data_IF_425229636469
#
_entry.id   IF_425229636469
#
_cell.length_a   1.000
_cell.length_b   1.000
_cell.length_c   1.000
_cell.angle_alpha   90.00
_cell.angle_beta   90.00
_cell.angle_gamma   90.00
#
_symmetry.space_group_name_H-M   'P 1'
#
loop_
_entity.id
_entity.type
_entity.pdbx_description
1 polymer ?
#
# COMPACT_ATOMS: atom_id res chain seq x y z
N UNK A 1 -1.88 6.56 1.26
CA UNK A 1 -2.77 5.39 1.35
C UNK A 1 -2.04 4.64 -0.13
N UNK A 2 -1.69 3.29 -0.04
CA UNK A 2 -0.50 2.87 -1.49
C UNK A 2 -1.96 1.37 -1.41
N UNK A 3 -2.32 1.18 -2.62
CA UNK A 3 -3.24 0.19 -3.06
C UNK A 3 -3.21 -0.36 -5.22
N UNK A 4 -3.67 -1.37 -5.41
CA UNK A 4 -3.76 -1.59 -6.63
C UNK A 4 -5.31 -0.75 -7.26
N UNK A 5 -5.56 -0.57 -8.35
CA UNK A 5 -6.41 -0.06 -8.73
C UNK A 5 -7.14 1.10 -8.83
N UNK A 6 -8.22 1.52 -9.77
CA UNK A 6 -8.91 2.49 -9.54
C UNK A 6 -9.84 2.77 -8.23
N UNK A 7 -10.41 3.82 -7.61
CA UNK A 7 -10.74 4.36 -6.77
C UNK A 7 -11.55 5.29 -6.52
N UNK A 8 -13.50 5.20 -6.49
CA UNK A 8 -13.91 6.30 -6.40
C UNK A 8 -13.73 7.74 -6.06
N UNK A 9 -14.71 8.23 -6.38
CA UNK A 9 -14.77 9.55 -6.32
C UNK A 9 -14.54 10.33 -4.89
N UNK A 10 -15.28 9.36 -4.20
CA UNK A 10 -15.28 9.78 -2.71
C UNK A 10 -13.38 10.26 -1.94
N UNK A 11 -12.27 9.06 -2.13
CA UNK A 11 -11.16 9.04 -2.23
C UNK A 11 -10.54 10.20 -3.06
N UNK A 12 -10.73 10.48 -3.73
CA UNK A 12 -10.14 11.79 -4.72
C UNK A 12 -10.27 12.93 -3.93
N UNK A 13 -11.67 12.87 -3.62
CA UNK A 13 -12.44 14.14 -2.95
C UNK A 13 -11.49 14.20 -1.53
N UNK A 14 -12.05 13.09 -0.90
CA UNK A 14 -10.64 13.35 0.78
C UNK A 14 -9.83 13.08 0.91
N UNK A 15 -9.07 12.86 -0.38
CA UNK A 15 -7.82 13.36 -0.73
C UNK A 15 -7.00 14.72 -1.00
N UNK A 16 -7.99 15.35 -1.22
CA UNK A 16 -8.17 16.86 -2.11
C UNK A 16 -8.33 17.63 -0.47
N UNK A 17 -9.30 17.42 0.45
CA UNK A 17 -9.83 17.73 1.28
C UNK A 17 -8.90 18.13 2.38
N UNK A 18 -7.85 16.75 2.94
CA UNK A 18 -7.43 16.29 3.82
C UNK A 18 -5.34 16.58 3.40
N UNK A 19 -5.24 16.85 2.25
CA UNK A 19 -3.82 16.90 2.07
C UNK A 19 -3.63 15.50 1.47
N UNK A 20 -3.93 14.54 1.66
CA UNK A 20 -3.76 13.17 1.38
C UNK A 20 -3.56 12.80 0.01
N UNK A 21 -1.97 11.47 0.07
CA UNK A 21 -1.93 11.31 -1.19
C UNK A 21 -2.58 9.50 -1.72
N UNK A 22 -3.13 9.25 -2.76
CA UNK A 22 -3.09 8.05 -3.27
C UNK A 22 -2.20 7.22 -4.21
N UNK A 23 -1.36 6.31 -3.76
CA UNK A 23 -0.44 5.87 -4.52
C UNK A 23 -0.91 4.13 -5.27
N UNK A 24 -0.28 4.04 -6.15
CA UNK A 24 -0.95 2.89 -6.77
C UNK A 24 0.16 2.16 -7.46
N UNK A 25 0.26 1.15 -6.50
CA UNK A 25 1.03 -0.13 -6.91
C UNK A 25 0.80 -1.20 -7.84
N UNK A 26 1.63 -1.68 -8.44
CA UNK A 26 1.44 -2.80 -9.98
C UNK A 26 1.30 -4.21 -9.06
N UNK A 27 0.04 -4.53 -9.50
CA UNK A 27 -0.75 -5.71 -9.12
C UNK A 27 -0.43 -7.09 -9.95
N UNK A 28 0.39 -8.10 -9.44
CA UNK A 28 0.77 -9.14 -10.07
C UNK A 28 2.14 -9.36 -9.21
N UNK A 29 2.81 -9.08 -9.62
CA UNK A 29 4.59 -9.53 -9.14
C UNK A 29 4.63 -9.44 -7.69
N UNK A 30 3.92 -10.25 -6.63
CA UNK A 30 4.38 -10.23 -5.08
C UNK A 30 5.44 -10.39 -5.18
N UNK A 31 5.84 -11.31 -5.80
CA UNK A 31 7.20 -12.24 -5.40
C UNK A 31 8.29 -11.55 -5.63
N UNK A 32 8.07 -10.68 -6.78
CA UNK A 32 9.64 -9.64 -7.37
C UNK A 32 9.65 -8.68 -6.22
N UNK A 33 7.94 -8.16 -5.70
CA UNK A 33 8.35 -7.11 -4.71
C UNK A 33 8.74 -7.71 -3.36
N UNK A 34 7.95 -8.81 -2.68
CA UNK A 34 8.74 -9.33 -1.66
C UNK A 34 10.34 -9.38 -1.61
N UNK A 35 10.78 -10.04 -2.85
CA UNK A 35 12.20 -10.45 -2.70
C UNK A 35 13.01 -9.20 -2.89
N UNK A 36 12.37 -8.39 -3.89
CA UNK A 36 13.13 -7.14 -4.21
C UNK A 36 12.71 -5.60 -3.19
N UNK A 37 12.02 -5.14 -2.91
CA UNK A 37 11.66 -4.33 -1.92
C UNK A 37 11.33 -4.80 -0.89
N UNK A 38 11.08 -5.96 0.04
CA UNK A 38 10.23 -5.82 1.44
C UNK A 38 11.30 -6.42 2.49
N UNK A 39 11.92 -5.28 3.42
CA UNK A 39 13.09 -5.55 3.89
C UNK A 39 12.96 -6.14 5.34
N UNK A 40 11.75 -5.73 5.81
CA UNK A 40 11.69 -6.41 7.36
C UNK A 40 9.82 -6.63 7.14
N UNK A 41 9.16 -7.69 8.18
CA UNK A 41 7.83 -7.47 8.29
C UNK A 41 7.43 -8.16 9.48
N UNK A 42 6.81 -7.53 10.42
CA UNK A 42 6.61 -7.56 11.93
C UNK A 42 4.59 -7.23 12.02
N UNK A 43 4.31 -8.29 12.93
CA UNK A 43 3.23 -8.02 13.02
C UNK A 43 2.65 -7.30 14.28
N UNK A 44 2.20 -6.42 14.09
CA UNK A 44 1.90 -5.31 15.27
C UNK A 44 0.73 -5.33 15.82
N UNK A 45 -0.52 -6.19 15.42
CA UNK A 45 -1.82 -6.05 16.14
C UNK A 45 -2.90 -7.31 15.73
N UNK A 46 -3.71 -7.81 16.36
CA UNK A 46 -4.57 -8.79 15.69
C UNK A 46 -3.85 -10.26 15.03
N UNK A 47 -2.77 -10.62 15.45
CA UNK A 47 -2.09 -11.72 15.01
C UNK A 47 -3.37 -13.16 14.88
N UNK A 48 -4.24 -13.05 15.24
CA UNK A 48 -5.36 -13.77 15.16
C UNK A 48 -6.30 -13.70 13.78
N UNK A 49 -5.90 -12.70 13.15
CA UNK A 49 -6.95 -12.25 11.81
C UNK A 49 -5.53 -13.02 10.96
N UNK A 50 -4.44 -13.53 11.03
CA UNK A 50 -3.29 -14.46 9.44
C UNK A 50 -2.59 -13.07 9.03
N UNK A 51 -3.08 -13.51 7.69
CA UNK A 51 -2.63 -12.73 6.74
C UNK A 51 -3.28 -11.05 6.58
N UNK A 52 -4.52 -10.97 7.30
CA UNK A 52 -5.56 -9.58 7.48
C UNK A 52 -4.88 -8.66 9.12
N UNK A 53 -3.55 -9.67 9.74
CA UNK A 53 -3.23 -9.07 10.57
C UNK A 53 -3.07 -7.13 10.26
N UNK A 54 -2.82 -6.53 11.41
CA UNK A 54 -2.05 -4.86 11.13
C UNK A 54 -0.20 -5.44 10.96
N UNK A 55 0.42 -5.12 10.08
CA UNK A 55 2.13 -6.09 9.26
C UNK A 55 2.39 -4.42 9.38
N UNK A 56 3.77 -4.02 9.89
CA UNK A 56 4.54 -2.96 10.11
C UNK A 56 5.75 -3.76 8.67
N UNK A 57 6.11 -3.34 8.15
CA UNK A 57 6.52 -3.56 6.50
C UNK A 57 7.86 -2.20 6.40
N UNK A 58 8.74 -2.64 6.51
CA UNK A 58 10.26 -1.69 6.12
C UNK A 58 10.21 -1.95 4.32
N UNK A 59 10.62 -1.02 3.63
CA UNK A 59 10.43 -1.09 2.25
C UNK A 59 11.17 -0.26 1.63
N UNK A 60 12.04 -1.15 0.39
CA UNK A 60 13.62 0.17 -0.03
C UNK A 60 13.00 -0.12 -1.69
N UNK A 61 13.27 0.96 -2.48
CA UNK A 61 12.86 0.83 -3.52
C UNK A 61 11.38 0.61 -4.45
N UNK A 62 10.15 0.53 -3.44
CA UNK A 62 9.07 0.03 -4.06
C UNK A 62 8.16 1.28 -4.91
N UNK A 63 8.30 0.17 -6.07
CA UNK A 63 7.47 0.95 -7.50
C UNK A 63 6.26 0.97 -6.97
N UNK A 64 5.84 3.00 -7.22
CA UNK A 64 4.44 3.36 -7.16
C UNK A 64 4.38 4.49 -8.24
N UNK A 65 2.89 4.76 -8.45
CA UNK A 65 2.46 5.47 -9.51
C UNK A 65 1.35 6.68 -8.53
N UNK A 66 1.95 7.93 -9.03
CA UNK A 66 1.03 9.15 -8.69
C UNK A 66 -0.50 8.92 -9.29
N UNK A 67 -1.87 8.05 -9.08
CA UNK A 67 -2.65 8.47 -10.02
C UNK A 67 -4.04 9.59 -9.45
N UNK A 68 -3.87 10.16 -8.76
CA UNK A 68 -4.66 11.18 -8.09
C UNK A 68 -4.25 12.14 -7.67
N UNK A 69 -3.74 13.10 -8.73
CA UNK A 69 -3.98 14.80 -8.90
C UNK A 69 -5.70 15.29 -8.74
#
# INVERSE_FOLDING_TARGET
>A
MLAKGNRSQQVTDACKKHGGFYLGSIGGPAAVLAQGSIKSLECVEYPELGMEAIWKIEVEDFPAFYPCG
#
